data_IF_906217203062
#
_entry.id   IF_906217203062
#
_cell.length_a   1.000
_cell.length_b   1.000
_cell.length_c   1.000
_cell.angle_alpha   90.00
_cell.angle_beta   90.00
_cell.angle_gamma   90.00
#
_symmetry.space_group_name_H-M   'P 1'
#
loop_
_entity.id
_entity.type
_entity.pdbx_description
1 polymer ?
#
# COMPACT_ATOMS: atom_id res chain seq x y z
N UNK A 1 14.52 -4.46 6.08
CA UNK A 1 14.58 -2.69 5.75
C UNK A 1 14.59 -2.01 6.92
N UNK A 2 16.04 -1.54 7.55
CA UNK A 2 16.78 -1.47 8.68
C UNK A 2 16.06 0.39 9.48
N UNK A 3 15.33 1.29 8.55
CA UNK A 3 14.83 2.39 8.94
C UNK A 3 13.33 2.62 8.69
N UNK A 4 12.62 1.51 9.15
CA UNK A 4 11.39 2.02 8.37
C UNK A 4 10.55 2.56 9.49
N UNK A 5 10.96 2.74 10.36
CA UNK A 5 11.04 3.55 11.83
C UNK A 5 10.63 5.19 11.25
N UNK A 6 12.57 5.47 11.30
CA UNK A 6 12.60 6.90 10.99
C UNK A 6 11.36 7.44 9.32
N UNK A 7 11.37 6.63 8.74
CA UNK A 7 10.72 7.01 7.78
C UNK A 7 9.29 7.00 8.03
N UNK A 8 8.35 6.38 8.73
CA UNK A 8 7.33 6.41 9.35
C UNK A 8 6.91 7.52 10.19
N UNK A 9 7.88 8.09 10.58
CA UNK A 9 7.83 9.24 11.63
C UNK A 9 7.83 10.13 10.69
N UNK A 10 8.27 10.42 9.51
CA UNK A 10 8.80 11.44 8.85
C UNK A 10 7.47 11.81 8.27
N UNK A 11 6.68 10.55 7.19
CA UNK A 11 5.71 10.36 6.77
C UNK A 11 4.56 11.02 7.79
N UNK A 12 4.18 11.04 8.95
CA UNK A 12 3.47 11.27 10.11
C UNK A 12 3.46 13.28 10.13
N UNK A 13 5.21 13.24 9.95
CA UNK A 13 5.28 14.82 10.27
C UNK A 13 4.77 15.83 9.42
N UNK A 14 4.86 14.83 8.53
CA UNK A 14 4.99 15.69 6.80
C UNK A 14 3.26 15.72 6.68
N UNK A 15 2.48 14.89 7.27
CA UNK A 15 0.82 14.96 7.17
C UNK A 15 0.41 16.19 8.27
N UNK A 16 1.29 16.09 9.37
CA UNK A 16 0.87 16.99 10.60
C UNK A 16 1.10 18.40 9.70
N UNK A 17 2.37 18.61 9.05
CA UNK A 17 2.23 20.16 8.17
C UNK A 17 1.84 20.54 7.33
N UNK A 18 1.23 19.49 6.66
CA UNK A 18 0.09 19.54 5.38
C UNK A 18 -0.97 19.69 6.16
N UNK A 19 -1.66 19.63 7.34
CA UNK A 19 -2.89 20.32 8.03
C UNK A 19 -2.39 21.76 8.39
N UNK A 20 -1.11 22.29 8.93
CA UNK A 20 -0.65 22.96 9.35
C UNK A 20 -0.69 24.03 7.86
N UNK A 21 -0.38 23.62 6.68
CA UNK A 21 -0.36 24.15 5.19
C UNK A 21 -2.13 24.50 4.96
N UNK A 22 -3.07 24.21 5.27
CA UNK A 22 -4.54 24.35 4.77
C UNK A 22 -5.18 22.92 4.28
N UNK A 23 -4.38 22.02 4.21
CA UNK A 23 -5.38 20.71 3.82
C UNK A 23 -6.45 20.55 4.42
N UNK A 24 -7.01 20.72 5.25
CA UNK A 24 -8.49 21.13 5.63
C UNK A 24 -9.60 21.81 4.73
N UNK A 25 -8.98 22.83 4.73
CA UNK A 25 -9.70 23.79 3.53
C UNK A 25 -9.43 23.12 2.30
N UNK A 26 -8.19 22.67 1.67
CA UNK A 26 -8.50 22.18 0.01
C UNK A 26 -9.37 20.97 0.17
N UNK A 27 -9.42 20.52 1.00
CA UNK A 27 -9.88 19.14 1.18
C UNK A 27 -12.18 19.11 1.10
N UNK A 28 -12.18 20.68 1.65
CA UNK A 28 -13.75 21.00 1.63
C UNK A 28 -13.79 21.73 0.52
N UNK A 29 -12.92 22.74 0.16
CA UNK A 29 -12.83 23.54 -1.01
C UNK A 29 -13.28 22.28 -2.43
N UNK A 30 -12.57 21.57 -2.29
CA UNK A 30 -12.48 19.96 -3.47
C UNK A 30 -14.17 19.64 -3.07
N UNK A 31 -14.60 19.22 -2.12
CA UNK A 31 -15.37 18.77 -1.50
C UNK A 31 -16.76 19.41 -2.19
N UNK A 32 -16.95 20.60 -1.71
CA UNK A 32 -17.83 21.34 -2.18
C UNK A 32 -18.03 21.69 -4.09
N UNK A 33 -16.96 21.87 -4.18
CA UNK A 33 -16.60 21.89 -6.00
C UNK A 33 -17.46 20.40 -6.66
N UNK A 34 -16.86 19.80 -6.07
CA UNK A 34 -17.13 18.17 -6.67
C UNK A 34 -18.41 17.30 -6.23
N UNK A 35 -18.47 17.85 -5.04
CA UNK A 35 -19.68 16.67 -4.26
C UNK A 35 -21.32 17.44 -4.84
N UNK A 36 -21.78 18.84 -4.62
CA UNK A 36 -22.28 19.42 -5.43
C UNK A 36 -22.88 19.12 -6.75
N UNK A 37 -22.00 18.81 -7.68
CA UNK A 37 -22.66 18.17 -9.03
C UNK A 37 -23.05 16.85 -8.67
N UNK A 38 -22.27 16.19 -7.74
CA UNK A 38 -22.58 14.46 -7.82
C UNK A 38 -24.16 14.25 -6.94
N UNK A 39 -24.10 15.17 -6.32
CA UNK A 39 -25.49 15.25 -5.06
C UNK A 39 -26.77 15.39 -6.27
N UNK A 40 -26.66 16.48 -6.79
CA UNK A 40 -27.24 17.01 -8.03
C UNK A 40 -27.25 15.62 -9.24
N UNK A 41 -26.74 14.64 -9.15
CA UNK A 41 -26.39 13.98 -10.12
C UNK A 41 -27.33 12.46 -9.76
N UNK A 42 -27.66 12.63 -8.23
CA UNK A 42 -27.68 11.81 -7.63
C UNK A 42 -26.74 10.08 -7.02
N UNK A 43 -25.92 10.52 -7.28
CA UNK A 43 -24.71 9.78 -7.52
C UNK A 43 -23.97 9.01 -6.48
N UNK A 44 -23.81 8.21 -6.08
CA UNK A 44 -22.71 7.62 -4.45
C UNK A 44 -21.18 8.15 -5.14
N UNK A 45 -20.26 8.61 -3.79
CA UNK A 45 -19.04 8.53 -4.42
C UNK A 45 -18.47 7.21 -4.37
N UNK A 46 -17.78 7.39 -5.44
CA UNK A 46 -16.87 6.31 -5.86
C UNK A 46 -15.22 6.65 -6.25
N UNK A 47 -14.74 5.92 -4.68
CA UNK A 47 -13.34 6.38 -4.17
C UNK A 47 -12.79 5.05 -5.12
N UNK A 48 -12.79 4.34 -6.29
CA UNK A 48 -12.04 3.36 -6.97
C UNK A 48 -11.75 3.78 -8.26
N UNK A 49 -12.09 5.63 -8.59
CA UNK A 49 -11.65 5.70 -9.93
C UNK A 49 -11.22 7.71 -9.89
N UNK A 50 -10.76 7.83 -10.52
CA UNK A 50 -9.59 9.07 -10.57
C UNK A 50 -9.39 10.00 -9.39
N UNK A 51 -9.09 11.49 -9.08
CA UNK A 51 -8.74 12.02 -7.86
C UNK A 51 -9.59 11.59 -6.80
N UNK A 52 -10.48 10.79 -6.66
CA UNK A 52 -10.94 10.56 -5.02
C UNK A 52 -10.18 8.82 -4.94
N UNK A 53 -9.43 8.66 -5.96
CA UNK A 53 -8.35 7.46 -5.24
C UNK A 53 -7.30 8.16 -4.15
N UNK A 54 -7.24 9.38 -4.52
CA UNK A 54 -5.90 9.96 -3.28
C UNK A 54 -6.26 9.99 -2.13
N UNK A 55 -4.80 9.66 -1.35
CA UNK A 55 -4.62 9.61 0.12
C UNK A 55 -4.95 10.95 0.89
N UNK A 56 -6.25 10.69 1.86
CA UNK A 56 -7.29 11.85 2.51
C UNK A 56 -8.12 12.53 2.19
N UNK A 57 -8.74 12.14 0.65
CA UNK A 57 -10.13 12.70 0.47
C UNK A 57 -10.95 11.41 1.15
N UNK A 58 -10.68 10.56 0.81
CA UNK A 58 -11.48 8.80 1.27
C UNK A 58 -11.54 8.92 2.57
N UNK A 59 -10.32 9.61 3.41
CA UNK A 59 -10.22 9.09 4.84
C UNK A 59 -11.16 10.36 5.54
N UNK A 60 -11.70 11.48 4.54
CA UNK A 60 -11.87 12.70 5.54
C UNK A 60 -13.40 12.33 5.25
N UNK A 61 -13.68 11.12 4.43
CA UNK A 61 -15.57 11.32 4.09
C UNK A 61 -16.64 11.79 4.76
N UNK A 62 -16.18 10.88 5.93
CA UNK A 62 -17.33 11.26 6.59
C UNK A 62 -17.25 12.61 7.53
N UNK A 63 -16.27 13.19 7.77
CA UNK A 63 -15.93 14.21 8.01
C UNK A 63 -16.92 15.84 7.08
N UNK A 64 -16.30 15.29 6.01
CA UNK A 64 -16.41 16.07 5.01
C UNK A 64 -18.22 16.28 4.56
N UNK A 65 -18.75 15.39 4.81
CA UNK A 65 -20.04 15.31 4.84
C UNK A 65 -21.12 15.47 6.05
N UNK A 66 -20.35 16.17 6.98
CA UNK A 66 -20.92 16.33 7.81
C UNK A 66 -21.49 18.09 7.93
N UNK A 67 -22.76 18.69 8.21
CA UNK A 67 -23.26 19.64 7.63
C UNK A 67 -21.95 20.79 8.89
N UNK A 68 -22.37 21.93 8.40
CA UNK A 68 -21.20 22.80 9.01
C UNK A 68 -21.05 22.69 10.38
N UNK A 69 -22.45 23.00 11.12
CA UNK A 69 -23.02 23.03 12.56
C UNK A 69 -22.22 21.99 13.11
N UNK A 70 -22.03 20.83 12.69
CA UNK A 70 -22.41 19.78 13.07
C UNK A 70 -20.26 19.10 13.21
N UNK A 71 -19.55 20.30 12.25
CA UNK A 71 -18.18 20.14 11.80
C UNK A 71 -17.29 20.56 13.24
N UNK A 72 -18.25 21.77 14.30
CA UNK A 72 -17.50 22.40 15.54
C UNK A 72 -18.13 21.96 16.43
N UNK A 73 -18.57 20.67 16.70
CA UNK A 73 -19.35 19.69 17.75
C UNK A 73 -18.19 18.71 17.82
N UNK A 74 -18.05 18.73 19.23
CA UNK A 74 -17.54 17.23 19.60
C UNK A 74 -17.58 15.86 18.98
N UNK A 75 -18.65 15.77 18.19
CA UNK A 75 -19.01 14.45 17.20
C UNK A 75 -17.77 14.69 15.79
N UNK A 76 -17.91 16.04 15.78
CA UNK A 76 -17.28 16.48 14.31
C UNK A 76 -15.50 16.58 14.51
N UNK A 77 -14.93 16.90 15.65
CA UNK A 77 -13.84 16.82 16.21
C UNK A 77 -12.79 15.46 15.75
N UNK A 78 -14.18 14.77 17.03
CA UNK A 78 -13.55 13.08 16.67
C UNK A 78 -13.29 12.78 15.51
N UNK A 79 -14.53 12.53 14.54
CA UNK A 79 -13.98 12.43 13.39
C UNK A 79 -13.08 12.83 12.39
N UNK A 80 -12.68 14.21 12.76
CA UNK A 80 -11.63 14.73 11.99
C UNK A 80 -10.31 14.17 12.54
N UNK A 81 -10.19 14.11 14.47
CA UNK A 81 -8.66 13.10 14.19
C UNK A 81 -8.88 11.54 14.02
N UNK A 82 -9.86 11.62 14.07
CA UNK A 82 -9.84 9.89 13.24
C UNK A 82 -9.76 9.67 11.44
N UNK A 83 -9.86 10.90 10.57
CA UNK A 83 -9.66 11.00 9.75
C UNK A 83 -8.10 11.61 9.49
N UNK A 84 -7.40 11.69 10.45
CA UNK A 84 -6.05 12.12 10.24
C UNK A 84 -5.34 11.17 10.44
N UNK A 85 -5.78 10.49 11.40
CA UNK A 85 -4.79 9.15 11.77
C UNK A 85 -5.30 8.24 10.64
N UNK A 86 -6.34 7.88 9.91
CA UNK A 86 -6.80 6.76 8.90
C UNK A 86 -5.54 7.31 8.06
N UNK A 87 -5.26 8.67 8.02
CA UNK A 87 -4.78 9.27 6.62
C UNK A 87 -3.07 9.13 6.61
N UNK A 88 -2.43 9.02 8.23
CA UNK A 88 -1.43 8.89 8.36
C UNK A 88 -1.24 7.40 8.35
N UNK A 89 -1.92 6.30 8.59
CA UNK A 89 -1.74 4.84 8.64
C UNK A 89 -1.97 4.45 6.59
N UNK A 90 -2.60 5.02 6.01
CA UNK A 90 -2.51 5.11 4.85
C UNK A 90 -1.73 5.26 4.27
N UNK A 91 -0.86 6.68 4.07
CA UNK A 91 0.46 7.10 3.83
C UNK A 91 1.21 5.92 4.28
N UNK A 92 1.17 5.52 5.31
CA UNK A 92 2.75 4.66 5.93
C UNK A 92 2.28 3.24 5.09
N UNK A 93 1.22 2.66 4.80
CA UNK A 93 0.56 1.77 4.03
C UNK A 93 1.23 1.89 3.08
N UNK A 94 0.74 2.97 2.56
CA UNK A 94 1.56 3.20 0.62
C UNK A 94 2.87 3.15 0.06
N UNK A 95 3.63 3.85 1.33
CA UNK A 95 5.19 3.94 0.96
C UNK A 95 5.63 2.17 1.36
N UNK A 96 5.14 1.45 2.38
CA UNK A 96 5.39 -0.12 2.41
C UNK A 96 5.12 -0.83 0.74
N UNK A 97 4.18 -0.86 0.69
CA UNK A 97 3.86 -1.36 -0.73
C UNK A 97 4.34 -0.77 -1.91
N UNK A 98 4.49 1.17 -1.93
CA UNK A 98 5.82 0.99 -3.32
C UNK A 98 7.10 0.08 -3.03
N UNK A 99 7.77 0.23 -1.68
CA UNK A 99 8.90 -0.55 -1.22
C UNK A 99 9.28 -1.95 -1.80
N UNK A 100 7.74 -2.67 -1.32
CA UNK A 100 7.42 -3.87 -2.00
C UNK A 100 7.24 -4.17 -3.41
N UNK A 101 6.95 -3.27 -4.06
CA UNK A 101 6.26 -3.24 -5.71
C UNK A 101 8.13 -2.69 -6.28
N UNK A 102 8.55 -1.87 -5.76
CA UNK A 102 10.08 -1.24 -6.30
C UNK A 102 11.11 -2.96 -6.32
N UNK A 103 10.81 -3.85 -5.24
CA UNK A 103 11.83 -4.61 -4.74
C UNK A 103 11.23 -5.89 -5.74
N UNK A 104 9.60 -6.08 -6.23
CA UNK A 104 9.09 -7.06 -6.82
C UNK A 104 9.57 -6.98 -7.75
N UNK A 105 9.54 -5.42 -8.56
CA UNK A 105 9.36 -5.54 -9.98
C UNK A 105 10.66 -5.19 -10.72
N UNK A 106 11.70 -5.06 -9.78
CA UNK A 106 13.11 -4.65 -10.11
C UNK A 106 14.41 -5.28 -9.70
N UNK A 107 13.81 -6.23 -8.40
CA UNK A 107 15.40 -6.70 -7.95
C UNK A 107 14.67 -8.57 -7.65
N UNK A 108 13.71 -9.14 -7.83
CA UNK A 108 13.50 -10.03 -7.59
C UNK A 108 12.71 -10.88 -8.42
N UNK A 109 12.45 -10.34 -9.86
CA UNK A 109 11.64 -11.07 -10.66
C UNK A 109 13.40 -12.10 -11.69
N UNK A 110 13.38 -13.23 -11.86
CA UNK A 110 14.67 -13.55 -12.92
C UNK A 110 14.70 -13.45 -13.85
N UNK A 111 13.62 -13.26 -14.40
CA UNK A 111 13.73 -13.32 -16.03
C UNK A 111 13.50 -11.99 -16.50
N UNK A 112 13.37 -11.10 -15.51
CA UNK A 112 13.24 -9.63 -16.24
C UNK A 112 14.85 -8.73 -16.31
N UNK A 113 14.79 -8.43 -17.82
CA UNK A 113 15.88 -8.01 -17.95
C UNK A 113 15.45 -6.52 -17.26
N UNK A 114 16.08 -5.74 -16.58
CA UNK A 114 16.15 -4.69 -15.83
C UNK A 114 17.58 -3.72 -15.80
N UNK A 115 17.31 -2.01 -16.04
CA UNK A 115 18.30 -1.51 -16.21
C UNK A 115 19.58 -1.27 -14.85
N UNK A 116 20.58 -1.18 -14.74
CA UNK A 116 21.66 -1.29 -13.17
C UNK A 116 20.42 -0.19 -12.21
N UNK A 117 20.37 -0.87 -10.99
CA UNK A 117 20.05 0.12 -10.29
C UNK A 117 20.24 0.85 -9.03
N UNK A 118 20.38 1.70 -8.89
CA UNK A 118 21.45 2.47 -7.36
C UNK A 118 20.84 3.05 -6.40
N UNK A 119 21.10 2.62 -5.08
CA UNK A 119 20.20 3.31 -3.91
C UNK A 119 20.68 4.18 -3.78
N UNK A 120 20.46 5.17 -3.57
CA UNK A 120 20.41 6.43 -3.02
C UNK A 120 19.56 6.43 -1.06
N UNK A 121 20.65 6.60 0.32
CA UNK A 121 20.05 6.56 1.14
C UNK A 121 19.76 7.61 1.88
N UNK A 122 18.76 8.16 1.16
CA UNK A 122 17.79 8.88 2.10
C UNK A 122 17.47 8.96 3.90
N UNK A 123 17.87 7.95 4.30
CA UNK A 123 17.76 7.91 5.31
C UNK A 123 18.51 8.82 6.77
N UNK A 124 19.68 9.89 6.68
CA UNK A 124 20.21 10.32 7.25
C UNK A 124 20.49 11.73 6.32
N UNK A 125 19.37 13.19 6.61
CA UNK A 125 19.35 13.85 5.71
C UNK A 125 20.26 14.61 6.36
N UNK A 126 21.31 14.83 7.12
CA UNK A 126 22.76 15.01 7.30
C UNK A 126 23.57 14.75 6.68
N UNK A 127 23.33 13.75 5.50
CA UNK A 127 24.17 13.06 4.56
C UNK A 127 23.79 12.86 3.28
N UNK A 128 22.62 14.20 3.04
CA UNK A 128 22.00 14.38 2.14
C UNK A 128 22.66 14.62 0.92
N UNK A 129 23.88 15.84 0.82
CA UNK A 129 24.79 15.73 -0.53
C UNK A 129 25.59 14.46 -0.69
N UNK A 130 25.94 13.56 0.19
CA UNK A 130 27.33 12.67 -0.06
C UNK A 130 26.54 11.70 -0.81
N UNK A 131 25.67 11.18 0.33
CA UNK A 131 24.46 9.85 -0.62
C UNK A 131 23.47 9.92 -1.62
N UNK A 132 23.04 10.80 -1.54
CA UNK A 132 22.11 11.89 -2.69
C UNK A 132 22.95 12.09 -3.81
N UNK A 133 23.04 13.38 -3.00
CA UNK A 133 23.55 14.73 -4.42
C UNK A 133 24.49 14.04 -5.32
N UNK A 134 25.31 13.92 -4.75
CA UNK A 134 27.02 13.62 -5.50
C UNK A 134 26.72 12.48 -5.97
N UNK A 135 26.36 11.38 -5.33
CA UNK A 135 26.25 10.07 -5.43
C UNK A 135 25.59 9.83 -6.66
N UNK A 136 24.06 10.58 -6.95
CA UNK A 136 23.53 10.89 -7.81
C UNK A 136 24.09 11.13 -9.63
N UNK A 137 24.33 12.69 -9.26
CA UNK A 137 25.49 13.02 -9.93
C UNK A 137 26.36 12.41 -10.85
N UNK A 138 27.57 11.77 -9.97
CA UNK A 138 27.98 10.65 -10.29
C UNK A 138 27.89 9.36 -11.05
N UNK A 139 26.60 9.05 -10.65
CA UNK A 139 26.08 7.81 -11.70
C UNK A 139 25.71 8.37 -12.76
N UNK A 140 24.91 9.63 -12.74
CA UNK A 140 24.69 9.92 -14.18
C UNK A 140 25.47 10.52 -14.96
N UNK A 141 26.65 11.16 -14.70
CA UNK A 141 27.86 11.36 -15.48
C UNK A 141 28.60 10.03 -16.09
N UNK A 142 28.99 9.08 -14.70
CA UNK A 142 29.19 7.84 -15.68
C UNK A 142 28.60 7.16 -16.56
N UNK A 143 27.27 7.18 -16.26
CA UNK A 143 26.52 6.19 -17.52
C UNK A 143 26.45 7.46 -18.80
N UNK A 144 26.40 8.70 -18.81
CA UNK A 144 26.08 10.11 -19.83
C UNK A 144 27.74 9.51 -20.57
N UNK A 145 28.93 9.56 -19.85
CA UNK A 145 30.10 9.30 -20.28
C UNK A 145 30.32 7.59 -20.92
N UNK A 146 29.66 7.08 -20.69
CA UNK A 146 29.84 5.91 -20.48
C UNK A 146 31.04 4.71 -20.49
N UNK A 147 31.13 5.32 -18.90
CA UNK A 147 32.86 5.14 -18.29
C UNK A 147 31.81 4.84 -16.80
N UNK A 148 32.89 3.63 -16.11
CA UNK A 148 32.40 2.65 -15.26
C UNK A 148 31.76 3.69 -13.99
N UNK A 149 30.99 3.32 -13.58
CA UNK A 149 30.48 4.25 -12.36
C UNK A 149 31.50 3.45 -11.14
N UNK A 150 31.90 4.55 -10.60
CA UNK A 150 32.03 4.39 -8.94
C UNK A 150 31.46 3.63 -7.86
N UNK A 151 30.74 3.42 -7.49
CA UNK A 151 29.25 2.73 -7.16
C UNK A 151 28.55 1.72 -7.80
N UNK A 152 28.36 0.35 -6.82
CA UNK A 152 27.95 -0.69 -7.38
C UNK A 152 26.54 -0.22 -7.68
N UNK A 153 25.79 -1.33 -8.50
CA UNK A 153 24.54 -1.47 -9.00
C UNK A 153 24.10 -2.82 -8.02
N UNK A 154 22.52 -2.45 -7.31
CA UNK A 154 21.81 -3.30 -6.66
C UNK A 154 21.75 -4.49 -7.44
N UNK A 155 22.24 -5.76 -7.09
CA UNK A 155 22.22 -6.91 -7.27
C UNK A 155 20.97 -7.58 -7.22
N UNK A 156 20.27 -8.25 -8.25
CA UNK A 156 18.68 -8.86 -8.60
C UNK A 156 19.24 -10.06 -7.12
N UNK A 157 17.64 -10.44 -6.23
CA UNK A 157 17.90 -11.21 -5.32
C UNK A 157 17.02 -12.35 -6.18
N UNK A 158 18.15 -13.05 -6.99
CA UNK A 158 17.46 -14.59 -7.62
C UNK A 158 17.40 -15.24 -6.69
N UNK A 159 16.14 -15.37 -6.05
CA UNK A 159 15.73 -16.48 -5.04
C UNK A 159 15.29 -17.98 -6.04
N UNK A 160 16.21 -19.20 -6.35
CA UNK A 160 15.88 -19.99 -6.80
C UNK A 160 14.69 -20.84 -6.32
N UNK A 161 14.18 -20.57 -4.83
CA UNK A 161 13.24 -21.01 -4.25
C UNK A 161 11.91 -20.20 -5.41
N UNK A 162 11.87 -19.10 -6.24
CA UNK A 162 10.55 -18.55 -6.37
C UNK A 162 10.68 -18.63 -7.96
N UNK A 163 11.92 -19.33 -8.43
CA UNK A 163 11.94 -19.75 -10.02
C UNK A 163 11.00 -21.31 -10.39
N UNK A 164 10.88 -21.90 -9.49
CA UNK A 164 10.20 -23.50 -8.93
C UNK A 164 8.74 -23.65 -8.51
N UNK A 165 8.07 -21.74 -8.57
CA UNK A 165 6.65 -22.56 -8.11
C UNK A 165 5.53 -21.44 -9.12
N UNK A 166 5.07 -22.42 -9.46
CA UNK A 166 4.11 -21.53 -10.41
C UNK A 166 2.82 -20.51 -9.55
N UNK A 167 3.68 -19.34 -10.31
CA UNK A 167 2.30 -18.08 -9.14
C UNK A 167 1.24 -18.11 -10.38
N UNK A 168 0.98 -18.75 -11.23
CA UNK A 168 -0.27 -18.95 -11.80
C UNK A 168 -0.91 -20.04 -12.15
N UNK A 169 -0.76 -21.33 -11.17
CA UNK A 169 -1.23 -22.14 -11.13
C UNK A 169 -2.79 -21.87 -10.60
N UNK A 170 -3.61 -22.73 -11.35
CA UNK A 170 -4.96 -22.33 -10.45
C UNK A 170 -5.69 -23.80 -9.97
N UNK A 171 -5.83 -23.68 -8.98
CA UNK A 171 -5.76 -24.64 -7.74
C UNK A 171 -7.62 -24.62 -6.86
N UNK A 172 -7.85 -25.38 -6.98
CA UNK A 172 -9.84 -25.37 -6.92
C UNK A 172 -9.74 -26.07 -5.35
N UNK A 173 -10.17 -25.41 -4.08
CA UNK A 173 -10.43 -25.91 -3.04
C UNK A 173 -11.57 -26.34 -2.45
N UNK A 174 -12.11 -27.74 -3.20
CA UNK A 174 -13.10 -28.17 -2.45
C UNK A 174 -14.37 -27.96 -1.35
N UNK A 175 -12.88 -27.64 -0.21
CA UNK A 175 -13.98 -27.81 0.89
C UNK A 175 -14.27 -26.28 1.05
N UNK A 176 -13.41 -25.28 0.97
CA UNK A 176 -13.69 -23.54 0.47
C UNK A 176 -14.35 -23.53 -0.69
N UNK A 177 -14.89 -23.88 -1.62
CA UNK A 177 -15.63 -23.41 -2.43
C UNK A 177 -15.20 -22.23 -3.36
N UNK A 178 -13.67 -22.19 -3.50
CA UNK A 178 -13.02 -21.20 -4.14
C UNK A 178 -11.73 -21.56 -4.91
N UNK A 179 -11.21 -20.73 -5.70
CA UNK A 179 -10.28 -20.65 -7.11
C UNK A 179 -9.43 -19.97 -6.25
N UNK A 180 -8.27 -20.64 -6.52
CA UNK A 180 -6.63 -19.89 -5.42
C UNK A 180 -5.24 -20.13 -6.53
N UNK A 181 -5.32 -18.88 -6.80
CA UNK A 181 -4.04 -19.07 -7.63
C UNK A 181 -2.55 -18.99 -7.24
N UNK A 182 -1.68 -19.74 -7.65
CA UNK A 182 -0.48 -19.75 -6.95
C UNK A 182 -0.48 -20.94 -6.43
N UNK A 183 0.56 -22.07 -6.35
CA UNK A 183 1.19 -23.69 -5.62
C UNK A 183 1.09 -22.97 -4.47
N UNK A 184 1.89 -22.29 -4.06
CA UNK A 184 2.40 -21.49 -2.48
C UNK A 184 1.08 -21.00 -1.96
N UNK A 185 0.45 -20.11 -2.78
CA UNK A 185 -1.10 -19.47 -2.08
C UNK A 185 -1.66 -20.52 -1.54
N UNK A 186 -1.99 -22.10 -2.17
CA UNK A 186 -2.49 -23.15 -2.11
C UNK A 186 -2.16 -23.80 -1.15
N UNK A 187 -0.85 -24.02 -0.67
CA UNK A 187 -0.31 -24.70 0.52
C UNK A 187 -0.88 -24.05 1.67
N UNK A 188 -0.30 -22.40 1.24
CA UNK A 188 -1.09 -21.82 2.26
C UNK A 188 -2.42 -22.04 3.41
N UNK A 189 -2.84 -21.56 2.14
CA UNK A 189 -4.78 -21.66 1.99
C UNK A 189 -4.50 -23.17 3.00
N UNK A 190 -4.45 -24.42 2.62
CA UNK A 190 -4.69 -25.78 3.16
C UNK A 190 -3.89 -25.54 4.52
N UNK A 191 -3.17 -24.81 5.04
CA UNK A 191 -2.44 -24.85 6.77
C UNK A 191 -3.50 -24.02 7.00
N UNK A 192 -4.16 -22.76 6.52
CA UNK A 192 -4.77 -21.40 6.96
C UNK A 192 -5.79 -22.41 8.24
N UNK A 193 -6.09 -21.70 9.44
CA UNK A 193 -6.79 -21.59 10.14
C UNK A 193 -8.37 -21.35 9.84
N UNK A 194 -8.77 -21.12 8.89
CA UNK A 194 -10.41 -20.64 8.56
C UNK A 194 -10.19 -21.97 7.02
N UNK A 195 -9.31 -22.51 6.39
CA UNK A 195 -9.25 -23.75 6.04
C UNK A 195 -9.85 -25.05 7.28
N UNK A 196 -9.25 -25.16 7.75
CA UNK A 196 -9.47 -26.07 9.30
C UNK A 196 -10.63 -25.71 9.72
N UNK A 197 -11.24 -24.07 10.56
CA UNK A 197 -12.51 -24.20 10.53
C UNK A 197 -13.68 -24.82 9.67
N UNK A 198 -13.87 -24.50 8.19
CA UNK A 198 -14.57 -24.63 7.40
C UNK A 198 -14.41 -26.28 7.11
N UNK A 199 -13.42 -27.24 7.23
CA UNK A 199 -13.35 -28.26 7.33
C UNK A 199 -14.36 -28.87 8.26
N UNK A 200 -14.19 -28.63 9.67
CA UNK A 200 -14.83 -29.11 10.64
C UNK A 200 -15.75 -28.89 10.80
N UNK A 201 -16.41 -27.53 10.05
CA UNK A 201 -18.00 -27.60 9.82
C UNK A 201 -18.53 -28.69 9.06
N UNK A 202 -18.01 -28.91 8.07
CA UNK A 202 -18.29 -29.73 6.87
C UNK A 202 -18.38 -30.83 7.28
N UNK A 203 -17.35 -31.54 8.25
CA UNK A 203 -17.26 -33.27 9.00
C UNK A 203 -18.32 -32.95 10.15
N UNK A 204 -18.48 -32.06 10.77
CA UNK A 204 -19.57 -31.98 11.68
C UNK A 204 -21.09 -31.87 10.97
N UNK A 205 -21.59 -31.37 9.96
CA UNK A 205 -22.64 -31.29 9.07
C UNK A 205 -22.71 -32.72 8.60
N UNK A 206 -21.66 -33.19 8.16
CA UNK A 206 -22.18 -34.83 6.98
C UNK A 206 -22.15 -35.81 8.83
N UNK A 207 -21.03 -35.56 10.05
CA UNK A 207 -21.71 -36.89 10.79
C UNK A 207 -23.26 -36.72 11.75
N UNK A 208 -23.62 -35.33 11.73
CA UNK A 208 -25.13 -35.33 11.92
C UNK A 208 -25.79 -35.88 10.96
N UNK A 209 -25.69 -35.50 9.38
CA UNK A 209 -26.39 -35.81 7.93
C UNK A 209 -26.62 -37.55 8.40
N UNK A 210 -25.47 -38.38 8.87
CA UNK A 210 -25.21 -39.86 8.47
C UNK A 210 -25.82 -40.09 10.01
N UNK A 211 -26.46 -39.62 11.08
CA UNK A 211 -26.48 -40.05 12.33
C UNK A 211 -25.60 -40.31 13.00
N UNK A 212 -24.36 -40.46 13.31
CA UNK A 212 -23.39 -40.60 13.86
C UNK A 212 -22.92 -39.51 15.02
N UNK A 213 -23.89 -38.33 15.14
CA UNK A 213 -23.26 -37.82 16.22
C UNK A 213 -24.44 -37.16 17.01
#
# INVERSE_FOLDING_TARGET
MKFQSTHDERLNARVDNMLEEGLIQELLDFHEAHNKQRIKDGKQPDYTKGVFQTLGFKEFHEYLMLPEEEKNLEGGAKLLKQSIENMKIGTRRYARRQNKMVLGRFLEIPRREVPPIYELDTTDLSKWDQEVTIKAIDIIESSIANTPCKYESLTPKLHEEKSNIDGHSSNYCEVCERLIIGDKEYKIHLSSNRHKKVLKKKIQLAEKELGIA
#
